data_IF_640012026592
#
_entry.id   IF_640012026592
#
_cell.length_a   1.000
_cell.length_b   1.000
_cell.length_c   1.000
_cell.angle_alpha   90.00
_cell.angle_beta   90.00
_cell.angle_gamma   90.00
#
_symmetry.space_group_name_H-M   'P 1'
#
loop_
_entity.id
_entity.type
_entity.pdbx_description
1 polymer ?
#
# COMPACT_ATOMS: atom_id res chain seq x y z
N UNK A 1 25.59 25.86 60.08
CA UNK A 1 25.22 26.74 59.06
C UNK A 1 25.11 25.57 57.46
N UNK A 2 23.79 25.82 57.33
CA UNK A 2 23.18 24.92 56.53
C UNK A 2 22.85 25.17 55.32
N UNK A 3 24.04 25.00 54.41
CA UNK A 3 23.89 25.35 52.97
C UNK A 3 22.76 24.79 51.72
N UNK A 4 21.35 25.71 51.77
CA UNK A 4 21.04 25.43 50.70
C UNK A 4 21.26 25.01 49.25
N UNK A 5 21.29 24.23 48.83
CA UNK A 5 21.90 23.84 47.46
C UNK A 5 20.09 24.23 46.77
N UNK A 6 20.83 25.13 45.72
CA UNK A 6 19.51 25.75 44.91
C UNK A 6 19.27 24.68 43.66
N UNK A 7 18.12 23.97 43.82
CA UNK A 7 17.65 22.91 42.67
C UNK A 7 17.19 23.72 40.97
N UNK A 8 18.49 23.58 40.35
CA UNK A 8 18.42 24.26 39.23
C UNK A 8 17.07 23.72 38.31
N UNK A 9 15.91 24.79 38.22
CA UNK A 9 15.01 23.36 37.35
C UNK A 9 15.40 23.98 35.69
N UNK A 10 14.69 22.90 34.79
CA UNK A 10 15.13 22.69 33.54
C UNK A 10 14.74 24.01 32.73
N UNK A 11 15.22 24.24 31.53
CA UNK A 11 14.08 25.22 31.09
C UNK A 11 13.10 24.27 30.66
N UNK A 12 11.67 25.74 30.38
CA UNK A 12 10.62 24.88 29.80
C UNK A 12 10.50 24.90 28.32
N UNK A 13 10.70 23.83 27.56
CA UNK A 13 9.69 23.60 26.55
C UNK A 13 9.83 24.05 25.28
N UNK A 14 11.11 23.76 24.49
CA UNK A 14 10.86 24.02 22.87
C UNK A 14 9.69 23.05 22.42
N UNK A 15 8.65 23.66 21.75
CA UNK A 15 7.58 23.07 21.37
C UNK A 15 8.32 21.62 20.27
N UNK A 16 8.27 20.31 20.57
CA UNK A 16 8.49 19.32 20.13
C UNK A 16 7.03 19.11 19.27
N UNK A 17 7.94 19.53 17.72
CA UNK A 17 7.21 19.45 16.61
C UNK A 17 6.63 17.60 16.40
N UNK A 18 5.08 17.70 17.06
CA UNK A 18 4.56 16.36 17.15
C UNK A 18 4.90 15.19 15.40
N UNK A 19 5.01 13.85 15.78
CA UNK A 19 5.52 13.59 14.53
C UNK A 19 4.34 13.13 13.82
N UNK A 20 4.12 12.64 12.61
CA UNK A 20 2.83 12.18 11.30
C UNK A 20 2.59 11.06 11.40
N UNK A 21 3.00 9.98 12.34
CA UNK A 21 2.64 8.96 13.14
C UNK A 21 1.66 9.32 14.02
N UNK A 22 1.70 10.33 14.78
CA UNK A 22 1.55 10.28 16.34
C UNK A 22 -0.34 10.47 16.08
N UNK A 23 -0.60 9.34 17.17
CA UNK A 23 -2.38 9.04 16.33
C UNK A 23 -2.74 8.15 15.72
N UNK A 24 -1.88 7.84 14.59
CA UNK A 24 -2.51 7.07 13.54
C UNK A 24 -1.75 5.42 13.98
N UNK A 25 -3.17 4.56 13.95
CA UNK A 25 -2.82 3.59 14.79
C UNK A 25 -1.94 2.48 13.75
N UNK A 26 -2.17 3.10 12.42
CA UNK A 26 -1.69 2.09 11.18
C UNK A 26 0.10 2.46 11.33
N UNK A 27 0.61 3.57 11.59
CA UNK A 27 1.92 3.92 11.76
C UNK A 27 2.33 3.92 13.04
N UNK A 28 1.80 2.78 14.02
CA UNK A 28 2.61 2.08 15.09
C UNK A 28 2.66 0.51 15.10
N UNK A 29 3.64 0.23 16.14
CA UNK A 29 4.01 -1.29 16.15
C UNK A 29 3.63 -1.51 17.78
N UNK A 30 2.65 -2.43 18.07
CA UNK A 30 2.91 -2.72 19.70
C UNK A 30 4.26 -3.45 19.85
N UNK A 31 4.83 -3.33 21.00
CA UNK A 31 5.92 -4.13 21.84
C UNK A 31 5.15 -3.85 23.44
N UNK A 32 5.47 -4.98 23.90
CA UNK A 32 5.47 -5.68 25.31
C UNK A 32 6.66 -6.83 25.78
N UNK A 33 6.07 -6.67 26.90
CA UNK A 33 7.12 -7.67 27.72
C UNK A 33 7.55 -7.08 29.35
N UNK A 34 9.01 -7.63 29.95
CA UNK A 34 9.06 -6.69 31.16
C UNK A 34 10.19 -5.57 31.06
N UNK A 35 9.32 -4.42 30.48
CA UNK A 35 9.85 -3.57 29.95
C UNK A 35 9.92 -2.23 30.76
N UNK A 36 8.80 -2.44 31.88
CA UNK A 36 8.52 -1.52 32.94
C UNK A 36 9.54 -0.41 33.83
N UNK A 37 10.67 -1.27 33.99
CA UNK A 37 11.84 -1.08 34.58
C UNK A 37 13.11 -0.26 34.07
N UNK A 38 12.66 -0.29 32.38
CA UNK A 38 13.64 0.50 31.89
C UNK A 38 13.52 1.94 31.47
N UNK A 39 14.88 2.64 31.04
CA UNK A 39 14.38 4.21 30.75
C UNK A 39 14.38 3.78 29.36
N UNK A 40 13.44 5.29 28.46
CA UNK A 40 12.89 5.12 26.99
C UNK A 40 14.15 4.96 26.70
N UNK A 41 15.17 5.80 27.12
CA UNK A 41 16.35 6.05 26.19
C UNK A 41 16.78 4.54 25.90
N UNK A 42 16.99 3.80 26.83
CA UNK A 42 17.82 2.41 26.53
C UNK A 42 16.78 1.80 25.81
N UNK A 43 15.95 1.59 26.08
CA UNK A 43 14.83 0.83 25.04
C UNK A 43 15.03 1.23 23.69
N UNK A 44 14.75 3.05 23.35
CA UNK A 44 15.39 3.15 22.04
C UNK A 44 16.27 3.00 21.48
N UNK A 45 17.42 2.69 22.32
CA UNK A 45 18.89 2.53 21.79
C UNK A 45 18.99 1.23 21.91
N UNK A 46 18.80 -0.06 22.38
CA UNK A 46 18.15 -1.21 21.55
C UNK A 46 17.69 -1.11 20.34
N UNK A 47 16.27 -0.61 20.63
CA UNK A 47 15.75 -1.04 19.49
C UNK A 47 16.75 -0.18 17.81
N UNK A 48 17.11 0.63 17.82
CA UNK A 48 18.11 1.19 17.11
C UNK A 48 19.28 0.71 16.12
N UNK A 49 19.86 -0.14 17.81
CA UNK A 49 20.57 -1.39 17.34
C UNK A 49 20.63 -2.69 16.62
N UNK A 50 19.05 -3.12 16.62
CA UNK A 50 18.93 -3.98 16.43
C UNK A 50 17.48 -3.92 14.97
N UNK A 51 17.31 -3.33 14.48
CA UNK A 51 16.72 -2.76 13.07
C UNK A 51 17.32 -1.25 12.52
N UNK A 52 17.64 -1.89 11.01
CA UNK A 52 17.70 -0.71 10.33
C UNK A 52 16.27 -0.11 9.60
N UNK A 53 15.46 -0.37 10.57
CA UNK A 53 14.28 0.50 10.41
C UNK A 53 13.79 1.62 10.92
N UNK A 54 14.08 3.11 10.08
CA UNK A 54 14.15 4.61 10.74
C UNK A 54 12.50 4.39 10.97
N UNK A 55 12.54 4.68 12.49
CA UNK A 55 11.42 4.82 13.37
C UNK A 55 11.47 6.70 13.70
N UNK A 56 10.02 6.98 13.98
CA UNK A 56 9.88 8.13 14.52
C UNK A 56 10.47 8.65 16.62
N UNK A 57 9.58 7.59 16.64
CA UNK A 57 9.55 7.81 18.36
C UNK A 57 9.56 6.45 18.97
N UNK A 58 9.36 6.12 20.48
CA UNK A 58 9.24 5.42 21.12
C UNK A 58 7.94 5.75 22.38
N UNK A 59 6.72 6.05 22.43
CA UNK A 59 6.05 5.69 23.45
C UNK A 59 5.87 4.70 24.52
N UNK A 60 6.02 4.44 25.74
CA UNK A 60 6.05 4.15 26.67
C UNK A 60 4.94 3.96 27.74
N UNK A 61 3.90 2.99 27.96
CA UNK A 61 3.06 3.16 28.69
C UNK A 61 3.56 2.46 30.15
N UNK A 62 4.18 3.54 30.96
CA UNK A 62 4.95 3.22 32.05
C UNK A 62 4.39 2.29 32.96
N UNK A 63 2.95 2.29 33.23
CA UNK A 63 2.12 1.17 34.10
C UNK A 63 1.60 -0.56 33.44
N UNK A 64 1.58 0.08 31.87
CA UNK A 64 0.83 -0.88 31.78
C UNK A 64 1.98 -2.08 31.19
N UNK A 65 2.85 -1.90 30.97
CA UNK A 65 4.44 -2.79 30.45
C UNK A 65 4.00 -2.94 29.11
N UNK A 66 3.53 -2.20 28.35
CA UNK A 66 3.72 -2.09 26.48
C UNK A 66 4.05 -0.70 26.27
N UNK A 67 4.69 -0.53 24.99
CA UNK A 67 4.81 0.29 24.66
C UNK A 67 4.37 0.43 22.99
N UNK A 68 4.37 2.06 22.30
CA UNK A 68 3.65 1.86 20.79
C UNK A 68 5.49 2.59 20.07
N UNK A 69 5.58 2.28 19.28
CA UNK A 69 7.12 2.31 17.68
C UNK A 69 6.21 2.95 16.86
N UNK A 70 6.46 4.30 16.98
CA UNK A 70 5.78 5.39 15.98
C UNK A 70 6.81 5.45 15.01
N UNK A 71 6.02 5.43 13.59
CA UNK A 71 7.00 5.20 12.27
C UNK A 71 6.28 6.22 11.35
N UNK A 72 6.79 7.15 10.70
CA UNK A 72 6.70 8.14 9.66
C UNK A 72 5.81 7.77 8.60
N UNK A 73 5.23 6.44 8.46
CA UNK A 73 4.84 5.39 7.63
C UNK A 73 4.14 4.62 7.28
N UNK A 74 3.30 4.14 7.03
CA UNK A 74 2.50 2.47 7.22
C UNK A 74 3.93 1.50 6.85
N UNK A 75 4.04 1.95 5.82
CA UNK A 75 4.86 0.93 4.96
C UNK A 75 6.36 0.89 5.53
N UNK A 76 6.68 1.27 6.83
CA UNK A 76 7.88 1.48 7.32
C UNK A 76 7.49 0.42 8.52
N UNK A 77 6.41 0.87 9.29
CA UNK A 77 5.91 0.24 10.57
C UNK A 77 4.92 -0.99 10.15
N UNK A 78 4.82 -2.13 8.43
CA UNK A 78 4.76 -2.94 8.10
C UNK A 78 5.84 -3.66 8.05
N UNK A 79 6.89 -2.87 7.25
CA UNK A 79 8.14 -3.97 7.44
C UNK A 79 8.61 -3.79 8.55
N UNK A 80 8.85 -3.13 9.49
CA UNK A 80 8.82 -3.21 10.91
C UNK A 80 8.35 -4.60 11.49
N UNK A 81 6.87 -4.60 11.28
CA UNK A 81 6.14 -5.63 11.77
C UNK A 81 6.65 -7.23 11.07
N UNK A 82 6.58 -7.00 9.75
CA UNK A 82 7.03 -8.22 9.32
C UNK A 82 8.08 -8.95 9.73
N UNK A 83 9.34 -8.27 9.43
CA UNK A 83 10.26 -8.12 10.29
C UNK A 83 10.67 -9.37 11.63
N UNK A 84 9.94 -8.55 12.93
CA UNK A 84 10.06 -8.56 13.96
C UNK A 84 8.86 -9.57 14.84
N UNK A 85 7.66 -9.70 14.01
CA UNK A 85 5.98 -9.66 14.63
C UNK A 85 6.60 -11.59 15.56
N UNK A 86 6.40 -11.72 16.95
CA UNK A 86 6.70 -12.54 17.62
C UNK A 86 7.39 -12.09 18.88
N UNK A 87 7.93 -12.59 18.83
CA UNK A 87 9.58 -12.84 20.21
C UNK A 87 10.72 -12.57 19.63
N UNK A 88 11.04 -11.43 20.34
CA UNK A 88 12.40 -10.73 20.08
C UNK A 88 13.49 -11.08 21.33
N UNK A 89 14.58 -11.25 21.74
CA UNK A 89 15.36 -11.52 22.62
C UNK A 89 16.19 -9.70 22.48
N UNK A 90 15.86 -9.35 23.81
CA UNK A 90 16.24 -7.94 23.93
C UNK A 90 17.21 -8.29 24.94
N UNK A 91 18.71 -7.79 24.91
CA UNK A 91 19.80 -7.68 25.65
C UNK A 91 20.20 -6.17 25.91
N UNK A 92 19.97 -5.75 27.42
CA UNK A 92 20.72 -4.74 28.09
C UNK A 92 21.43 -4.46 28.54
N UNK A 93 22.48 -4.22 29.24
CA UNK A 93 23.90 -4.53 29.51
C UNK A 93 23.44 -4.68 30.98
N UNK A 94 22.71 -3.92 32.11
CA UNK A 94 22.29 -3.72 33.47
C UNK A 94 21.30 -4.83 33.81
N UNK A 95 20.49 -5.50 32.63
CA UNK A 95 19.22 -6.06 32.61
C UNK A 95 19.39 -7.23 32.16
N UNK A 96 20.32 -7.38 31.76
CA UNK A 96 20.23 -9.33 31.14
C UNK A 96 19.39 -8.98 30.08
N UNK A 97 19.55 -10.76 29.57
CA UNK A 97 18.65 -10.87 28.32
C UNK A 97 17.32 -10.62 29.01
N UNK A 98 16.06 -10.55 28.28
CA UNK A 98 14.78 -10.63 28.51
C UNK A 98 14.19 -10.57 27.24
N UNK A 99 13.00 -11.60 26.81
CA UNK A 99 12.00 -11.40 25.94
C UNK A 99 11.09 -10.15 25.65
N UNK A 100 10.93 -9.61 24.35
CA UNK A 100 10.20 -8.61 23.92
C UNK A 100 9.25 -9.18 23.07
N UNK A 101 7.47 -8.66 23.43
CA UNK A 101 6.80 -9.56 21.96
C UNK A 101 6.05 -8.41 21.26
N UNK A 102 6.55 -8.40 19.83
CA UNK A 102 6.28 -7.85 18.99
C UNK A 102 4.84 -7.66 18.49
N UNK A 103 3.53 -7.03 17.99
CA UNK A 103 2.45 -7.61 18.19
C UNK A 103 1.34 -6.10 17.37
N UNK A 104 0.43 -6.53 16.73
CA UNK A 104 -0.34 -5.76 15.93
C UNK A 104 -0.79 -4.42 17.01
N UNK A 105 -0.96 -3.35 16.66
CA UNK A 105 -1.82 -2.23 17.62
C UNK A 105 -3.28 -2.54 17.18
N UNK A 106 -4.04 -1.53 17.69
CA UNK A 106 -5.63 -1.88 17.65
C UNK A 106 -6.23 -0.40 17.46
N UNK A 107 -7.09 -0.21 16.73
CA UNK A 107 -7.70 1.03 16.54
C UNK A 107 -8.33 1.61 17.19
N UNK A 108 -7.64 2.92 18.10
CA UNK A 108 -8.15 3.14 18.83
C UNK A 108 -9.73 3.80 19.63
N UNK A 109 -10.21 3.30 20.41
CA UNK A 109 -11.47 2.79 20.98
C UNK A 109 -11.75 1.13 20.76
N UNK A 110 -11.52 0.80 19.87
CA UNK A 110 -11.93 -0.66 19.19
C UNK A 110 -11.43 -2.35 19.33
N UNK A 111 -12.03 -3.34 18.99
CA UNK A 111 -11.33 -4.23 19.09
C UNK A 111 -10.40 -4.96 17.63
N UNK A 112 -10.43 -3.58 16.58
CA UNK A 112 -10.34 -4.12 15.33
C UNK A 112 -8.48 -3.65 15.30
N UNK A 113 -7.79 -4.88 14.50
CA UNK A 113 -6.47 -4.62 14.44
C UNK A 113 -5.91 -3.97 13.41
N UNK A 114 -5.11 -3.22 13.92
CA UNK A 114 -3.95 -3.02 12.16
C UNK A 114 -3.75 -3.51 11.56
N UNK A 115 -4.08 -3.78 9.83
CA UNK A 115 -3.58 -4.75 9.51
C UNK A 115 -1.98 -3.97 8.17
N UNK A 116 -1.15 -4.98 8.54
CA UNK A 116 -0.22 -4.57 7.97
C UNK A 116 -0.08 -5.32 6.53
N UNK A 117 1.22 -4.39 5.95
CA UNK A 117 1.38 -5.10 4.29
C UNK A 117 2.36 -6.29 4.42
N UNK A 118 2.01 -7.99 4.08
CA UNK A 118 3.07 -8.62 3.85
C UNK A 118 3.93 -8.50 2.76
N UNK A 119 4.65 -8.11 3.03
CA UNK A 119 6.10 -8.42 2.04
C UNK A 119 6.72 -9.77 1.57
N UNK A 120 6.31 -10.53 2.46
CA UNK A 120 6.81 -11.76 2.03
C UNK A 120 5.93 -12.82 1.36
N UNK A 121 5.96 -12.45 -0.30
CA UNK A 121 5.49 -13.33 -1.78
C UNK A 121 6.61 -13.40 -2.21
N UNK A 122 7.67 -13.84 -2.30
CA UNK A 122 8.04 -14.88 -3.48
C UNK A 122 7.21 -15.87 -3.49
N UNK A 123 6.66 -15.80 -5.31
CA UNK A 123 5.96 -16.87 -5.59
C UNK A 123 7.18 -17.96 -5.95
N UNK A 124 7.23 -18.83 -5.06
CA UNK A 124 7.46 -20.65 -5.18
C UNK A 124 7.75 -21.30 -4.21
N UNK A 125 7.07 -22.15 -3.19
CA UNK A 125 8.08 -23.44 -3.02
C UNK A 125 7.60 -24.58 -4.34
N UNK A 126 8.46 -24.52 -5.20
CA UNK A 126 8.52 -25.82 -5.97
C UNK A 126 8.18 -27.08 -5.40
N UNK A 127 6.99 -27.99 -5.71
CA UNK A 127 7.29 -29.30 -5.38
C UNK A 127 7.83 -29.89 -6.90
N UNK A 128 8.75 -30.08 -6.17
CA UNK A 128 10.01 -31.36 -7.43
C UNK A 128 8.74 -32.58 -7.51
N UNK A 129 8.15 -32.25 -8.87
CA UNK A 129 7.56 -33.16 -9.79
C UNK A 129 8.76 -34.10 -10.74
N UNK A 130 9.35 -35.63 -10.59
CA UNK A 130 10.19 -35.93 -11.45
C UNK A 130 9.10 -36.12 -12.84
N UNK A 131 9.40 -35.93 -13.24
CA UNK A 131 9.41 -36.46 -14.84
C UNK A 131 10.52 -36.72 -15.52
N UNK A 132 11.11 -37.88 -16.34
CA UNK A 132 10.38 -38.98 -17.27
C UNK A 132 10.85 -38.63 -18.65
N UNK A 133 11.82 -39.07 -19.09
CA UNK A 133 12.69 -38.62 -20.52
C UNK A 133 11.66 -39.74 -21.51
N UNK A 134 11.36 -38.85 -22.91
CA UNK A 134 11.11 -39.58 -23.82
C UNK A 134 11.04 -38.54 -25.01
N UNK A 135 12.17 -38.05 -25.81
CA UNK A 135 11.65 -38.02 -27.29
C UNK A 135 11.34 -36.63 -28.05
N UNK A 136 12.04 -36.22 -28.97
CA UNK A 136 11.61 -35.21 -29.95
C UNK A 136 10.60 -35.11 -31.12
N UNK A 137 10.17 -34.20 -31.73
CA UNK A 137 9.21 -34.13 -32.39
C UNK A 137 9.29 -32.91 -33.28
N UNK A 138 9.92 -32.56 -34.59
CA UNK A 138 9.88 -31.75 -35.72
C UNK A 138 9.22 -30.81 -36.15
N UNK A 139 9.98 -29.62 -36.65
CA UNK A 139 9.56 -27.91 -36.76
C UNK A 139 8.54 -28.09 -38.08
N UNK A 140 7.05 -27.22 -38.01
CA UNK A 140 7.34 -26.98 -38.81
C UNK A 140 6.95 -25.23 -38.48
N UNK A 141 7.13 -24.06 -39.73
CA UNK A 141 7.09 -22.17 -39.48
C UNK A 141 5.55 -21.98 -40.46
N UNK A 142 5.30 -20.81 -40.39
CA UNK A 142 4.90 -20.09 -40.91
C UNK A 142 3.81 -19.05 -40.80
N UNK A 143 4.32 -17.57 -41.14
CA UNK A 143 3.75 -16.14 -41.61
C UNK A 143 2.31 -15.95 -41.25
N UNK A 144 1.88 -14.71 -40.57
CA UNK A 144 1.89 -13.60 -41.45
C UNK A 144 0.77 -12.68 -40.28
N UNK A 145 1.66 -11.49 -39.89
CA UNK A 145 0.70 -10.30 -39.53
C UNK A 145 0.97 -9.19 -40.66
N UNK A 146 -0.39 -8.87 -40.71
CA UNK A 146 -0.79 -7.65 -41.15
C UNK A 146 -0.39 -6.38 -40.87
N UNK A 147 0.17 -5.19 -40.94
CA UNK A 147 0.57 -4.27 -40.41
C UNK A 147 -0.86 -3.37 -41.15
N UNK A 148 -1.22 -2.37 -39.94
CA UNK A 148 -2.45 -1.29 -39.90
C UNK A 148 -2.42 0.21 -39.47
N UNK A 149 -2.18 0.71 -40.63
CA UNK A 149 -1.41 2.65 -40.28
C UNK A 149 -2.37 3.12 -39.90
N UNK A 150 -2.41 3.82 -38.54
CA UNK A 150 -3.16 4.29 -37.89
C UNK A 150 -3.57 6.01 -38.61
N UNK A 151 -3.89 6.87 -39.47
CA UNK A 151 -4.38 7.88 -39.84
C UNK A 151 -4.88 8.60 -38.79
N UNK A 152 -3.68 9.86 -38.45
CA UNK A 152 -4.16 10.95 -37.67
C UNK A 152 -3.99 11.92 -38.76
N UNK A 153 -5.62 12.56 -39.01
CA UNK A 153 -6.13 14.27 -39.20
C UNK A 153 -6.20 15.05 -38.14
N UNK A 154 -4.99 15.91 -38.36
CA UNK A 154 -4.62 17.32 -37.81
C UNK A 154 -5.73 18.13 -38.63
N UNK A 155 -6.91 18.69 -37.70
CA UNK A 155 -7.42 20.18 -38.18
C UNK A 155 -7.12 21.33 -37.14
N UNK A 156 -6.34 22.28 -37.86
CA UNK A 156 -5.98 23.44 -37.41
C UNK A 156 -7.28 24.27 -37.82
N UNK A 157 -7.73 24.97 -37.10
CA UNK A 157 -8.32 26.43 -37.46
C UNK A 157 -7.40 27.91 -36.59
N UNK A 158 -6.43 28.46 -37.44
CA UNK A 158 -6.14 29.58 -36.96
C UNK A 158 -7.20 30.65 -36.59
N UNK A 159 -6.99 31.41 -36.05
CA UNK A 159 -7.22 32.34 -36.29
C UNK A 159 -6.98 33.83 -34.84
N UNK A 160 -6.10 34.48 -35.69
CA UNK A 160 -5.46 35.72 -34.98
C UNK A 160 -6.20 36.79 -34.35
N UNK A 161 -5.78 37.30 -33.63
CA UNK A 161 -5.17 38.80 -33.14
C UNK A 161 -5.15 39.62 -32.22
N UNK A 162 -3.99 40.41 -31.89
CA UNK A 162 -3.75 41.44 -31.52
C UNK A 162 -3.58 41.36 -29.49
N UNK A 163 -1.92 41.82 -29.49
CA UNK A 163 -1.75 42.49 -28.34
C UNK A 163 -1.82 44.07 -27.88
N UNK A 164 -1.87 44.40 -26.81
CA UNK A 164 -0.95 45.76 -26.52
C UNK A 164 -0.54 45.67 -25.08
N UNK A 165 0.72 45.66 -24.57
CA UNK A 165 1.39 46.44 -24.11
C UNK A 165 1.18 46.65 -22.90
N UNK A 166 1.89 46.56 -21.97
CA UNK A 166 2.69 47.15 -20.24
C UNK A 166 1.79 48.13 -19.78
N UNK A 167 1.86 47.87 -18.71
CA UNK A 167 1.91 48.82 -17.54
C UNK A 167 2.67 48.58 -16.45
N UNK A 168 3.77 49.23 -15.62
CA UNK A 168 4.34 48.99 -14.45
C UNK A 168 4.11 48.29 -13.12
N UNK A 169 4.56 47.57 -12.34
CA UNK A 169 4.36 47.43 -10.99
C UNK A 169 4.56 48.46 -9.92
N UNK A 170 3.87 49.30 -9.27
CA UNK A 170 4.19 50.02 -7.69
C UNK A 170 3.16 49.86 -6.70
N UNK A 171 3.20 49.49 -5.47
CA UNK A 171 2.98 49.84 -4.27
C UNK A 171 1.78 49.50 -4.12
N UNK A 172 0.92 49.20 -3.21
CA UNK A 172 0.88 49.23 -1.53
C UNK A 172 -0.28 48.10 -1.01
N UNK A 173 0.84 48.33 0.15
CA UNK A 173 -0.01 48.84 1.84
C UNK A 173 -0.59 46.92 2.11
N UNK A 174 0.13 46.48 3.08
CA UNK A 174 -0.27 45.82 4.25
C UNK A 174 -1.94 46.43 4.90
N UNK A 175 -2.80 45.94 5.26
CA UNK A 175 -4.08 46.23 5.65
C UNK A 175 -3.89 45.64 7.32
N UNK A 176 -3.47 46.20 8.30
CA UNK A 176 -3.69 45.74 9.83
C UNK A 176 -5.56 46.26 10.11
N UNK A 177 -6.25 44.76 10.58
CA UNK A 177 -7.06 44.67 11.06
C UNK A 177 -7.06 44.96 12.34
N UNK A 178 -7.50 46.29 13.27
CA UNK A 178 -7.48 46.45 14.40
C UNK A 178 -8.00 45.97 14.83
N UNK A 179 -7.75 45.59 16.65
CA UNK A 179 -8.81 45.04 17.48
C UNK A 179 -9.63 46.02 18.19
N UNK A 180 -11.12 45.73 18.05
CA UNK A 180 -12.21 46.75 18.97
C UNK A 180 -12.60 45.73 20.50
N UNK A 181 -12.56 46.53 21.23
CA UNK A 181 -12.87 46.30 22.78
C UNK A 181 -14.23 45.74 22.86
N UNK A 182 -14.61 44.88 24.37
CA UNK A 182 -15.20 44.89 25.73
C UNK A 182 -16.74 44.88 24.67
N UNK A 183 -17.59 43.82 25.37
CA UNK A 183 -18.97 44.08 26.53
C UNK A 183 -18.84 43.00 27.19
N UNK A 184 -18.77 43.28 28.66
CA UNK A 184 -19.75 42.28 29.74
C UNK A 184 -21.09 41.99 29.55
N UNK A 185 -21.54 41.03 29.20
CA UNK A 185 -22.93 40.34 29.95
C UNK A 185 -23.15 39.29 30.92
N UNK A 186 -23.24 39.63 32.47
CA UNK A 186 -23.72 38.46 33.59
C UNK A 186 -24.94 37.68 33.09
N UNK A 187 -25.02 36.13 33.48
CA UNK A 187 -25.73 35.45 34.06
C UNK A 187 -27.22 35.80 33.94
N UNK A 188 -27.52 34.31 33.62
CA UNK A 188 -28.56 33.60 34.33
C UNK A 188 -28.70 32.17 34.08
N UNK A 189 -29.18 31.83 35.41
CA UNK A 189 -29.36 30.25 35.65
C UNK A 189 -30.61 29.87 35.42
N UNK A 190 -30.62 28.55 35.25
CA UNK A 190 -31.90 27.86 35.66
C UNK A 190 -31.95 26.77 35.70
N UNK A 191 -32.13 26.16 36.72
CA UNK A 191 -31.94 24.43 37.35
C UNK A 191 -33.04 23.40 36.91
N UNK A 192 -32.99 22.80 36.64
CA UNK A 192 -33.91 21.65 37.06
C UNK A 192 -33.49 20.20 37.49
N UNK A 193 -33.78 19.93 38.53
CA UNK A 193 -33.54 18.56 39.45
C UNK A 193 -34.22 17.41 38.79
N UNK A 194 -33.57 16.32 38.92
CA UNK A 194 -33.43 14.57 39.26
C UNK A 194 -35.06 14.55 39.35
N UNK A 195 -35.72 13.53 39.06
CA UNK A 195 -34.30 11.76 39.83
C UNK A 195 -34.57 10.47 39.72
N UNK A 196 -33.69 9.82 40.50
CA UNK A 196 -33.52 8.44 40.47
C UNK A 196 -32.90 7.27 39.45
N UNK A 197 -32.04 6.67 39.48
CA UNK A 197 -31.45 5.70 40.91
C UNK A 197 -31.49 4.01 40.77
N UNK A 198 -30.25 3.24 41.03
CA UNK A 198 -30.22 2.22 41.37
C UNK A 198 -29.62 1.27 40.29
N UNK A 199 -28.65 0.24 41.02
CA UNK A 199 -28.13 -0.29 39.83
C UNK A 199 -26.62 -1.04 39.97
N UNK A 200 -25.82 -0.84 40.90
CA UNK A 200 -24.68 -1.41 41.20
C UNK A 200 -24.69 -2.57 41.12
N UNK A 201 -24.08 -3.76 40.28
CA UNK A 201 -23.84 -5.16 40.38
C UNK A 201 -22.42 -5.26 40.16
N UNK A 202 -21.57 -5.98 41.58
CA UNK A 202 -20.47 -6.09 41.31
C UNK A 202 -19.82 -7.44 41.14
N UNK A 203 -19.54 -8.12 39.80
CA UNK A 203 -18.93 -8.98 39.73
C UNK A 203 -17.64 -9.33 39.72
N UNK A 204 -17.08 -10.34 40.83
CA UNK A 204 -15.81 -11.04 41.09
C UNK A 204 -15.15 -11.53 40.22
N UNK A 205 -14.16 -11.02 40.73
CA UNK A 205 -12.87 -11.43 40.65
C UNK A 205 -12.15 -13.17 40.23
N UNK A 206 -12.06 -13.66 39.42
CA UNK A 206 -11.67 -15.81 39.80
C UNK A 206 -9.99 -15.58 39.53
N UNK A 207 -9.84 -15.80 40.22
CA UNK A 207 -8.05 -16.15 40.85
C UNK A 207 -7.57 -17.74 40.44
N UNK A 208 -7.12 -17.66 39.17
CA UNK A 208 -6.71 -18.85 38.71
C UNK A 208 -5.46 -19.19 39.13
N UNK A 209 -4.88 -20.35 40.35
CA UNK A 209 -3.98 -20.39 40.87
C UNK A 209 -3.13 -21.07 39.75
N UNK A 210 -1.64 -20.88 39.76
CA UNK A 210 -0.53 -21.47 39.46
C UNK A 210 -0.45 -23.05 39.29
N UNK A 211 -0.13 -23.37 38.21
CA UNK A 211 0.64 -25.19 37.77
C UNK A 211 1.89 -25.18 37.50
N UNK A 212 3.08 -25.74 38.17
CA UNK A 212 4.17 -25.50 37.65
C UNK A 212 4.67 -26.79 37.64
N UNK A 213 5.34 -27.06 36.13
CA UNK A 213 6.21 -28.62 35.64
C UNK A 213 7.12 -27.92 34.93
N UNK A 214 8.55 -27.73 35.08
CA UNK A 214 9.21 -28.79 35.57
C UNK A 214 9.73 -29.83 33.92
N UNK A 215 11.04 -28.99 33.49
CA UNK A 215 11.83 -29.58 32.47
C UNK A 215 12.00 -30.71 31.71
N UNK A 216 12.59 -30.11 30.95
CA UNK A 216 13.96 -31.53 30.49
C UNK A 216 14.28 -31.44 29.00
N UNK A 217 15.75 -31.51 28.87
CA UNK A 217 16.51 -31.57 27.59
C UNK A 217 16.16 -31.26 26.19
N UNK A 218 16.93 -31.08 25.42
CA UNK A 218 18.67 -31.07 25.04
C UNK A 218 19.22 -30.33 23.91
N UNK A 219 20.26 -29.55 23.87
CA UNK A 219 20.67 -28.96 22.70
C UNK A 219 21.11 -29.39 21.26
N UNK A 220 20.92 -28.55 20.46
CA UNK A 220 20.90 -29.09 18.76
C UNK A 220 21.98 -28.03 18.08
N UNK A 221 22.98 -28.61 17.50
CA UNK A 221 23.96 -27.86 17.23
C UNK A 221 23.21 -27.42 16.08
N UNK A 222 24.05 -26.12 15.46
CA UNK A 222 24.01 -25.31 14.33
C UNK A 222 25.62 -25.44 13.44
N UNK A 223 25.54 -25.98 12.21
CA UNK A 223 26.36 -26.24 11.48
C UNK A 223 26.33 -24.67 10.51
N UNK A 224 27.41 -24.10 10.68
CA UNK A 224 27.03 -22.87 9.53
C UNK A 224 27.89 -23.25 8.44
N UNK A 225 27.05 -22.87 7.57
CA UNK A 225 27.88 -22.79 5.97
C UNK A 225 27.68 -21.69 5.02
N UNK A 226 28.65 -21.01 5.11
CA UNK A 226 28.42 -19.73 4.19
C UNK A 226 28.94 -19.80 2.85
N UNK A 227 28.06 -19.82 1.87
CA UNK A 227 28.56 -19.30 0.36
C UNK A 227 28.19 -18.44 -0.11
N UNK A 228 29.07 -17.79 -0.60
CA UNK A 228 29.14 -16.93 -1.79
C UNK A 228 28.51 -17.00 -2.56
N UNK A 229 27.95 -15.66 -3.66
CA UNK A 229 27.12 -16.01 -4.71
C UNK A 229 27.20 -14.53 -5.36
N UNK A 230 28.34 -14.71 -6.49
CA UNK A 230 28.60 -13.73 -6.95
C UNK A 230 27.12 -12.54 -8.24
N UNK A 231 27.24 -11.65 -8.20
CA UNK A 231 25.82 -10.69 -9.18
C UNK A 231 26.48 -11.08 -10.39
N UNK A 232 25.64 -11.59 -11.38
CA UNK A 232 26.02 -11.03 -12.79
C UNK A 232 24.74 -11.19 -13.08
N UNK A 233 23.89 -9.95 -13.52
CA UNK A 233 23.12 -9.48 -14.81
C UNK A 233 22.45 -10.18 -15.76
N UNK A 234 21.02 -9.42 -15.75
CA UNK A 234 20.02 -9.13 -17.61
C UNK A 234 19.17 -10.61 -17.07
N UNK A 235 17.84 -10.09 -16.62
CA UNK A 235 16.53 -11.25 -17.80
C UNK A 235 15.33 -9.92 -17.82
N UNK A 236 14.54 -10.24 -18.89
CA UNK A 236 14.30 -9.36 -19.87
C UNK A 236 12.37 -9.70 -19.78
N UNK A 237 11.44 -8.81 -20.51
CA UNK A 237 10.41 -8.16 -19.91
C UNK A 237 9.12 -9.59 -19.00
N UNK A 238 8.49 -9.03 -18.56
CA UNK A 238 7.45 -9.84 -17.74
C UNK A 238 6.14 -10.29 -18.89
N UNK A 239 6.26 -11.59 -19.16
CA UNK A 239 5.01 -12.10 -19.78
C UNK A 239 3.88 -12.58 -18.64
N UNK A 240 2.83 -11.78 -19.20
CA UNK A 240 1.57 -12.11 -17.87
C UNK A 240 0.94 -13.46 -18.78
N UNK A 241 1.27 -14.33 -18.86
CA UNK A 241 0.30 -15.45 -19.36
C UNK A 241 0.15 -16.60 -18.01
N UNK A 242 -0.91 -16.77 -17.77
CA UNK A 242 -1.70 -16.66 -16.58
C UNK A 242 -1.54 -18.34 -15.65
N UNK A 243 -1.20 -19.31 -14.69
CA UNK A 243 -1.72 -19.77 -14.31
C UNK A 243 -2.32 -19.65 -12.83
N UNK A 244 -3.94 -19.46 -12.95
CA UNK A 244 -4.57 -18.90 -11.63
C UNK A 244 -4.37 -17.55 -10.93
N UNK A 245 -3.97 -16.57 -11.40
CA UNK A 245 -3.68 -14.88 -11.06
C UNK A 245 -4.95 -14.41 -11.74
N UNK A 246 -5.80 -13.66 -10.90
CA UNK A 246 -6.16 -12.84 -11.56
C UNK A 246 -6.75 -12.09 -12.93
N UNK A 247 -7.47 -12.40 -13.95
CA UNK A 247 -7.68 -11.60 -15.28
C UNK A 247 -7.28 -10.09 -15.12
N UNK A 248 -6.80 -9.63 -15.76
CA UNK A 248 -6.59 -7.69 -15.54
C UNK A 248 -7.62 -7.25 -16.19
N UNK A 249 -8.96 -8.02 -16.51
CA UNK A 249 -9.74 -7.71 -17.52
C UNK A 249 -11.12 -8.07 -17.08
N UNK A 250 -12.20 -7.31 -17.31
CA UNK A 250 -13.19 -7.71 -17.31
C UNK A 250 -13.95 -7.52 -18.93
N UNK A 251 -14.99 -8.67 -19.15
CA UNK A 251 -15.71 -8.95 -20.66
C UNK A 251 -17.12 -8.61 -19.69
N UNK A 252 -18.11 -7.85 -20.86
CA UNK A 252 -19.74 -8.30 -21.07
C UNK A 252 -19.88 -7.62 -22.23
N UNK A 253 -20.78 -8.56 -22.76
CA UNK A 253 -21.31 -9.00 -23.81
C UNK A 253 -22.97 -7.78 -23.68
N UNK A 254 -22.80 -6.93 -24.70
CA UNK A 254 -24.59 -5.84 -24.73
C UNK A 254 -24.94 -6.13 -26.03
N UNK A 255 -25.55 -7.12 -25.73
CA UNK A 255 -26.48 -8.22 -27.02
C UNK A 255 -27.51 -6.66 -27.08
N UNK A 256 -27.88 -5.88 -26.79
CA UNK A 256 -28.73 -4.64 -27.12
C UNK A 256 -28.57 -4.11 -27.88
N UNK A 257 -27.36 -3.47 -27.88
CA UNK A 257 -26.56 -2.71 -28.72
C UNK A 257 -25.45 -3.09 -29.96
N UNK A 258 -25.40 -4.66 -29.76
CA UNK A 258 -24.61 -5.24 -30.14
C UNK A 258 -23.30 -5.45 -30.13
N UNK A 259 -22.24 -5.26 -29.18
CA UNK A 259 -21.06 -4.59 -28.74
C UNK A 259 -20.63 -5.64 -27.35
N UNK A 260 -19.60 -5.50 -27.82
CA UNK A 260 -18.22 -6.81 -26.42
C UNK A 260 -17.44 -5.45 -25.68
N UNK A 261 -17.86 -4.96 -24.58
CA UNK A 261 -17.07 -3.81 -23.67
C UNK A 261 -15.94 -5.33 -23.14
N UNK A 262 -15.00 -4.59 -23.08
CA UNK A 262 -13.48 -5.09 -22.09
C UNK A 262 -13.13 -3.71 -21.38
N UNK A 263 -13.31 -4.50 -20.60
CA UNK A 263 -12.51 -3.36 -19.24
C UNK A 263 -11.28 -3.89 -18.86
N UNK A 264 -10.44 -3.12 -18.89
CA UNK A 264 -9.07 -3.44 -18.35
C UNK A 264 -8.33 -2.21 -17.66
N UNK A 265 -7.71 -2.71 -16.28
CA UNK A 265 -6.96 -1.80 -15.82
C UNK A 265 -5.69 -1.18 -16.49
N UNK A 266 -5.44 0.13 -16.57
CA UNK A 266 -4.48 0.25 -17.38
C UNK A 266 -4.04 1.79 -16.63
N UNK A 267 -3.59 1.81 -15.36
CA UNK A 267 -3.14 3.34 -14.48
C UNK A 267 -2.00 3.80 -15.43
N UNK A 268 -2.15 5.30 -15.30
CA UNK A 268 -1.05 5.98 -15.93
C UNK A 268 -1.06 6.38 -17.38
N UNK A 269 -2.07 5.59 -18.29
CA UNK A 269 -2.54 5.96 -19.33
C UNK A 269 -3.80 6.95 -19.60
N UNK A 270 -3.26 8.01 -20.32
CA UNK A 270 -4.28 9.18 -20.25
C UNK A 270 -4.72 9.20 -21.64
N UNK A 271 -4.14 8.85 -23.23
CA UNK A 271 -4.22 8.90 -24.18
C UNK A 271 -4.40 7.40 -24.83
N UNK A 272 -5.40 7.37 -25.90
CA UNK A 272 -5.71 6.56 -26.69
C UNK A 272 -4.10 6.40 -27.53
N UNK A 273 -3.07 7.08 -27.42
CA UNK A 273 -2.41 6.79 -28.77
C UNK A 273 -1.23 6.03 -28.24
N UNK A 274 -1.35 5.80 -26.65
CA UNK A 274 -0.23 5.11 -25.62
C UNK A 274 -1.09 3.49 -25.86
N UNK A 275 -2.11 2.87 -26.04
CA UNK A 275 -2.49 1.54 -26.89
C UNK A 275 -2.61 1.44 -28.11
N UNK A 276 -2.66 0.23 -27.91
CA UNK A 276 -2.90 -0.66 -29.14
C UNK A 276 -3.23 -1.65 -29.13
N UNK A 277 -4.32 -2.23 -30.44
CA UNK A 277 -5.36 -3.42 -29.97
C UNK A 277 -5.28 -4.14 -31.26
N UNK A 278 -4.55 -4.96 -31.03
CA UNK A 278 -4.68 -5.67 -32.43
C UNK A 278 -5.35 -7.27 -32.48
N UNK A 279 -5.82 -7.24 -33.61
CA UNK A 279 -6.58 -8.53 -33.84
C UNK A 279 -6.15 -9.66 -34.38
N UNK A 280 -6.03 -10.77 -33.35
CA UNK A 280 -5.07 -12.10 -33.69
C UNK A 280 -6.43 -13.19 -34.00
N UNK A 281 -7.58 -13.07 -35.39
CA UNK A 281 -8.52 -13.81 -35.48
C UNK A 281 -9.45 -13.47 -35.27
N UNK A 282 -10.72 -14.48 -35.59
CA UNK A 282 -12.03 -14.15 -35.24
C UNK A 282 -12.49 -13.67 -33.57
N UNK A 283 -11.72 -14.46 -32.87
CA UNK A 283 -12.42 -14.53 -31.49
C UNK A 283 -10.98 -14.04 -30.60
N UNK A 284 -9.93 -13.48 -31.27
CA UNK A 284 -8.76 -13.21 -30.19
C UNK A 284 -8.49 -11.92 -30.15
N UNK A 285 -8.35 -10.88 -29.34
CA UNK A 285 -7.64 -10.02 -29.26
C UNK A 285 -5.90 -9.85 -28.40
N UNK A 286 -5.22 -8.92 -29.29
CA UNK A 286 -4.08 -8.83 -27.65
C UNK A 286 -4.23 -6.81 -27.79
N UNK A 287 -4.71 -6.74 -26.34
CA UNK A 287 -4.29 -5.51 -25.90
C UNK A 287 -3.41 -5.24 -24.95
N UNK A 288 -2.07 -3.67 -25.67
CA UNK A 288 -1.13 -3.82 -25.52
C UNK A 288 -0.77 -2.61 -25.49
N UNK A 289 -0.28 -1.88 -24.03
CA UNK A 289 -0.28 -0.48 -23.23
C UNK A 289 1.38 0.01 -23.34
N UNK A 290 1.42 1.29 -23.68
CA UNK A 290 3.07 1.78 -22.54
C UNK A 290 2.55 2.37 -21.87
N UNK A 291 3.02 2.17 -20.56
CA UNK A 291 2.52 2.87 -19.62
C UNK A 291 4.25 3.33 -18.88
N UNK A 292 3.60 4.99 -18.89
CA UNK A 292 4.30 5.83 -18.13
C UNK A 292 4.98 5.76 -17.06
N UNK A 293 6.34 6.07 -17.04
CA UNK A 293 7.20 5.51 -15.99
C UNK A 293 6.72 6.96 -14.85
N UNK A 294 7.03 7.02 -13.99
CA UNK A 294 6.33 8.10 -13.01
C UNK A 294 7.64 8.44 -12.73
N UNK A 295 8.16 9.77 -13.14
CA UNK A 295 9.47 10.65 -12.85
C UNK A 295 9.42 10.68 -11.38
N UNK A 296 9.98 9.47 -10.44
CA UNK A 296 10.27 9.99 -9.10
C UNK A 296 10.88 10.70 -8.72
N UNK A 297 11.50 12.17 -8.22
CA UNK A 297 12.49 12.91 -7.68
C UNK A 297 12.88 12.02 -6.69
N UNK A 298 14.28 11.50 -6.94
CA UNK A 298 15.02 10.76 -5.65
C UNK A 298 15.76 9.54 -6.26
N UNK A 299 15.86 8.97 -5.16
CA UNK A 299 16.34 7.28 -5.47
C UNK A 299 15.13 6.08 -5.39
N UNK A 300 15.15 5.48 -6.33
CA UNK A 300 14.05 4.63 -6.37
C UNK A 300 14.49 3.19 -5.64
N UNK A 301 14.08 2.81 -4.57
CA UNK A 301 14.84 1.29 -4.32
C UNK A 301 14.19 -0.07 -4.87
N UNK A 302 13.01 0.25 -4.96
CA UNK A 302 12.21 -0.70 -6.02
C UNK A 302 11.21 -0.28 -6.58
N UNK A 303 11.06 -0.50 -7.77
CA UNK A 303 10.11 -0.17 -8.87
C UNK A 303 9.05 -1.57 -9.38
N UNK A 304 7.80 -1.61 -9.26
CA UNK A 304 7.16 -3.00 -9.50
C UNK A 304 6.12 -2.26 -10.60
N UNK A 305 5.97 -0.85 -11.17
CA UNK A 305 5.49 -0.94 -12.25
C UNK A 305 5.55 -0.77 -13.06
N UNK A 306 4.96 -1.98 -14.23
CA UNK A 306 5.32 -2.28 -15.30
C UNK A 306 5.30 -1.15 -16.35
N UNK A 307 6.24 -1.17 -17.00
CA UNK A 307 6.13 0.08 -18.40
C UNK A 307 5.29 -0.63 -19.24
N UNK A 308 5.15 -1.74 -19.86
CA UNK A 308 4.56 -2.43 -20.50
C UNK A 308 3.16 -3.48 -20.00
N UNK A 309 2.03 -3.04 -21.05
CA UNK A 309 0.77 -4.25 -20.32
C UNK A 309 0.54 -4.27 -21.65
N UNK A 310 0.50 -5.89 -20.98
CA UNK A 310 -0.09 -6.43 -22.27
C UNK A 310 -0.83 -7.90 -22.07
N UNK A 311 -2.32 -7.46 -22.59
CA UNK A 311 -3.17 -8.56 -22.26
C UNK A 311 -3.59 -9.15 -23.61
N UNK A 312 -4.02 -10.56 -23.26
CA UNK A 312 -4.93 -11.49 -24.69
C UNK A 312 -6.50 -11.65 -24.05
N UNK A 313 -6.90 -11.17 -25.00
CA UNK A 313 -8.52 -11.55 -24.53
C UNK A 313 -9.09 -12.16 -25.73
N UNK A 314 -9.81 -13.57 -25.37
CA UNK A 314 -10.30 -14.44 -25.99
C UNK A 314 -12.39 -14.04 -25.88
N UNK A 315 -12.69 -13.58 -27.30
CA UNK A 315 -14.15 -13.13 -27.46
C UNK A 315 -15.06 -14.12 -27.41
N UNK A 316 -16.30 -13.50 -27.10
CA UNK A 316 -17.76 -14.73 -26.71
C UNK A 316 -18.08 -14.90 -28.30
N UNK A 317 -17.93 -13.40 -29.16
CA UNK A 317 -18.96 -13.53 -30.17
C UNK A 317 -17.64 -13.05 -31.44
N UNK A 318 -17.88 -13.12 -32.81
CA UNK A 318 -16.76 -12.47 -33.22
C UNK A 318 -17.60 -11.13 -33.67
N UNK A 319 -16.41 -9.77 -33.76
CA UNK A 319 -16.55 -8.83 -34.01
C UNK A 319 -16.15 -8.37 -35.74
N UNK A 320 -17.08 -7.33 -35.89
CA UNK A 320 -16.39 -6.45 -37.58
C UNK A 320 -15.49 -5.90 -37.35
N UNK A 321 -14.54 -6.78 -38.37
CA UNK A 321 -13.25 -5.80 -38.46
C UNK A 321 -13.15 -4.56 -39.31
N UNK A 322 -14.03 -4.28 -39.74
CA UNK A 322 -14.93 -3.53 -40.46
C UNK A 322 -14.78 -2.02 -39.89
N UNK A 323 -15.32 -2.39 -38.24
CA UNK A 323 -15.92 -1.49 -37.21
C UNK A 323 -14.46 -1.07 -36.38
N UNK A 324 -14.12 0.30 -36.41
CA UNK A 324 -13.08 0.34 -35.15
C UNK A 324 -13.66 0.17 -34.17
N UNK A 325 -12.37 0.18 -33.04
CA UNK A 325 -12.87 -0.09 -31.44
C UNK A 325 -13.33 1.39 -31.53
N UNK A 326 -14.06 1.68 -30.52
CA UNK A 326 -14.54 2.58 -29.35
C UNK A 326 -13.48 2.65 -27.91
N UNK A 327 -13.16 3.43 -27.69
CA UNK A 327 -11.79 3.57 -26.56
C UNK A 327 -12.48 4.73 -25.71
N UNK A 328 -12.86 4.36 -23.94
CA UNK A 328 -12.82 5.71 -23.38
C UNK A 328 -11.97 5.71 -22.15
N UNK A 329 -10.80 6.26 -21.91
CA UNK A 329 -10.39 6.17 -20.43
C UNK A 329 -10.43 6.80 -19.71
N UNK A 330 -10.61 6.34 -18.29
CA UNK A 330 -11.41 6.99 -17.12
C UNK A 330 -10.12 6.69 -16.01
N UNK A 331 -10.20 7.79 -15.26
CA UNK A 331 -9.03 6.92 -14.13
C UNK A 331 -8.04 5.91 -13.89
N UNK A 332 -7.43 5.85 -15.27
CA UNK A 332 -6.38 4.45 -15.14
C UNK A 332 -7.59 3.31 -15.72
N UNK A 333 -8.67 3.19 -15.96
CA UNK A 333 -9.45 2.27 -16.58
C UNK A 333 -10.05 2.23 -18.24
N UNK A 334 -9.69 1.70 -18.93
CA UNK A 334 -10.12 1.53 -20.32
C UNK A 334 -11.19 0.50 -20.68
N UNK A 335 -12.17 1.26 -21.01
CA UNK A 335 -13.26 0.66 -21.28
C UNK A 335 -12.89 0.56 -23.20
N UNK A 336 -12.82 -0.61 -23.20
CA UNK A 336 -12.71 -1.04 -25.34
C UNK A 336 -14.26 -1.81 -25.68
N UNK A 337 -14.91 -0.84 -26.36
CA UNK A 337 -16.75 -1.33 -27.17
C UNK A 337 -16.07 -2.20 -28.52
N UNK A 338 -15.87 -3.38 -28.86
CA UNK A 338 -15.81 -3.97 -30.37
C UNK A 338 -17.69 -4.32 -30.83
N UNK A 339 -17.74 -3.92 -31.67
CA UNK A 339 -19.02 -4.10 -32.52
C UNK A 339 -18.94 -5.75 -32.91
N UNK A 340 -20.13 -6.70 -32.37
CA UNK A 340 -19.87 -7.93 -32.57
C UNK A 340 -20.60 -7.57 -33.72
N UNK A 341 -20.26 -9.03 -34.91
CA UNK A 341 -21.05 -9.51 -36.11
C UNK A 341 -21.94 -10.15 -35.84
N UNK A 342 -23.08 -9.55 -36.47
CA UNK A 342 -24.18 -10.37 -35.77
C UNK A 342 -24.41 -11.20 -36.92
N UNK A 343 -24.31 -12.91 -36.15
CA UNK A 343 -24.72 -13.70 -36.41
C UNK A 343 -26.57 -14.21 -36.90
N UNK A 344 -26.79 -13.89 -37.82
CA UNK A 344 -28.32 -13.66 -38.32
C UNK A 344 -28.62 -15.58 -37.84
N UNK A 345 -28.99 -15.82 -36.29
CA UNK A 345 -29.62 -16.80 -35.71
C UNK A 345 -30.92 -17.00 -36.61
N UNK A 346 -30.40 -18.11 -37.12
CA UNK A 346 -31.70 -18.76 -38.41
C UNK A 346 -32.12 -19.55 -36.97
N UNK A 347 -33.64 -18.95 -36.73
CA UNK A 347 -34.48 -19.55 -35.86
C UNK A 347 -35.33 -20.62 -36.61
N UNK A 348 -34.83 -21.69 -36.13
CA UNK A 348 -35.59 -22.79 -36.74
C UNK A 348 -37.11 -23.05 -36.19
N UNK A 349 -38.21 -22.55 -36.89
CA UNK A 349 -39.61 -22.84 -36.08
C UNK A 349 -39.37 -24.47 -36.37
N UNK A 350 -40.14 -25.05 -35.32
CA UNK A 350 -40.49 -26.24 -35.51
C UNK A 350 -42.20 -26.73 -36.08
#
# INVERSE_FOLDING_TARGET
>A
MASKTKELTEPKGKNKKRCDGCGRPEYAVMCSGPIQGLADSELEKWLKSETNIPFAHFVKKVHEGFAFIHFNSHFDASAFFQTYKGVMDCFIEKKGKFEVRISETFYFGTETKVVYLDFQTPLNKRQRTTVGDDQPVVASSSRNSSFFEISAENNQNENQFVVPRNIDPEQNRCISIGSTPVQDVSVNETQFEAPCNIGSKQNRCISISSISKQDDSAPFDIYNNTRNVNETQSKAPYDINSEQGYAPFAIYNDIQNGYINIIVFTPSITSKKDLEIIHSGDYEITIMARLQTIGVLGFVFINNLPNRLEVKVTLPNRIDEDCKAKVTINNGVTLISLKSKNSKRRIMIE
#
